data_IF_485436478689
#
_entry.id   IF_485436478689
#
_cell.length_a   1.000
_cell.length_b   1.000
_cell.length_c   1.000
_cell.angle_alpha   90.00
_cell.angle_beta   90.00
_cell.angle_gamma   90.00
#
_symmetry.space_group_name_H-M   'P 1'
#
loop_
_entity.id
_entity.type
_entity.pdbx_description
1 polymer ?
#
# COMPACT_ATOMS: atom_id res chain seq x y z
N UNK A 1 -15.50 -9.36 25.40
CA UNK A 1 -15.04 -10.51 24.33
C UNK A 1 -16.05 -9.96 23.38
N UNK A 2 -15.77 -10.02 21.98
CA UNK A 2 -16.56 -9.94 21.07
C UNK A 2 -17.33 -10.68 21.04
N UNK A 3 -19.07 -10.62 20.50
CA UNK A 3 -19.86 -11.69 20.41
C UNK A 3 -19.79 -11.85 19.35
N UNK A 4 -20.68 -13.45 18.87
CA UNK A 4 -20.85 -13.62 17.39
C UNK A 4 -20.51 -12.91 15.96
N UNK A 5 -21.76 -11.72 16.84
CA UNK A 5 -22.07 -10.83 15.20
C UNK A 5 -20.92 -10.16 15.15
N UNK A 6 -20.00 -8.96 16.32
CA UNK A 6 -19.00 -8.63 15.75
C UNK A 6 -17.75 -9.49 15.47
N UNK A 7 -17.65 -10.74 15.36
CA UNK A 7 -16.88 -11.78 15.01
C UNK A 7 -16.74 -11.86 13.72
N UNK A 8 -17.99 -12.25 13.32
CA UNK A 8 -18.65 -12.44 11.92
C UNK A 8 -18.39 -11.10 11.18
N UNK A 9 -18.34 -9.89 11.41
CA UNK A 9 -18.13 -9.05 10.52
C UNK A 9 -17.06 -8.53 10.43
N UNK A 10 -15.98 -8.67 11.69
CA UNK A 10 -15.05 -8.34 11.48
C UNK A 10 -14.09 -9.15 10.77
N UNK A 11 -14.34 -10.58 10.67
CA UNK A 11 -13.68 -11.31 9.67
C UNK A 11 -14.38 -11.48 8.23
N UNK A 12 -15.53 -10.67 7.95
CA UNK A 12 -15.91 -10.61 6.84
C UNK A 12 -15.20 -9.34 6.07
N UNK A 13 -14.96 -8.32 7.20
CA UNK A 13 -14.80 -6.76 6.85
C UNK A 13 -13.17 -6.40 6.38
N UNK A 14 -12.63 -7.24 7.56
CA UNK A 14 -11.05 -8.13 6.58
C UNK A 14 -10.68 -9.02 5.94
N UNK A 15 -11.31 -9.84 5.54
CA UNK A 15 -11.30 -10.16 4.56
C UNK A 15 -11.92 -9.22 3.38
N UNK A 16 -12.68 -8.68 3.01
CA UNK A 16 -12.45 -7.71 2.03
C UNK A 16 -11.79 -6.94 1.79
N UNK A 17 -11.36 -6.82 2.84
CA UNK A 17 -9.69 -5.31 2.80
C UNK A 17 -8.16 -6.27 2.55
N UNK A 18 -8.43 -7.58 3.26
CA UNK A 18 -7.13 -8.74 2.38
C UNK A 18 -7.37 -8.97 0.91
N UNK A 19 -8.42 -9.37 0.48
CA UNK A 19 -8.88 -9.52 -0.99
C UNK A 19 -8.40 -8.94 -1.82
N UNK A 20 -9.30 -7.37 -1.88
CA UNK A 20 -8.70 -6.19 -2.76
C UNK A 20 -6.73 -5.59 -2.09
N UNK A 21 -6.35 -5.67 -1.16
CA UNK A 21 -4.63 -5.56 -0.88
C UNK A 21 -4.33 -6.54 -1.73
N UNK A 22 -4.10 -8.10 -1.62
CA UNK A 22 -4.04 -9.54 -2.46
C UNK A 22 -3.75 -8.80 -4.01
N UNK A 23 -4.65 -8.22 -4.65
CA UNK A 23 -4.74 -8.03 -5.67
C UNK A 23 -4.12 -6.85 -6.08
N UNK A 24 -4.18 -5.97 -5.01
CA UNK A 24 -3.00 -4.70 -5.55
C UNK A 24 -1.57 -4.89 -5.83
N UNK A 25 -1.56 -5.74 -4.48
CA UNK A 25 -0.03 -5.98 -4.20
C UNK A 25 0.52 -7.24 -5.06
N UNK A 26 -0.30 -7.92 -5.68
CA UNK A 26 0.55 -8.76 -6.51
C UNK A 26 1.16 -8.88 -8.07
N UNK A 27 0.53 -7.58 -8.06
CA UNK A 27 1.03 -7.13 -9.62
C UNK A 27 2.25 -6.59 -9.31
N UNK A 28 2.69 -5.66 -8.37
CA UNK A 28 3.83 -4.79 -8.18
C UNK A 28 5.00 -5.16 -8.43
N UNK A 29 5.45 -6.56 -7.83
CA UNK A 29 7.00 -7.03 -8.28
C UNK A 29 7.04 -7.58 -9.38
N UNK A 30 5.99 -8.06 -10.50
CA UNK A 30 6.26 -8.59 -11.70
C UNK A 30 5.82 -7.81 -13.01
N UNK A 31 5.49 -6.64 -12.63
CA UNK A 31 4.67 -5.89 -13.93
C UNK A 31 6.00 -4.87 -14.44
N UNK A 32 7.31 -4.77 -13.93
CA UNK A 32 8.17 -4.06 -14.32
C UNK A 32 8.91 -4.98 -15.62
N UNK A 33 8.62 -5.97 -15.26
CA UNK A 33 9.32 -7.13 -16.44
C UNK A 33 8.06 -7.84 -17.08
N UNK A 34 7.06 -7.91 -16.68
CA UNK A 34 6.18 -9.27 -17.04
C UNK A 34 4.94 -8.26 -18.08
N UNK A 35 4.83 -7.09 -17.74
CA UNK A 35 4.65 -6.11 -18.73
C UNK A 35 4.92 -5.69 -19.90
N UNK A 36 6.20 -6.00 -19.89
CA UNK A 36 7.06 -5.69 -21.45
C UNK A 36 5.92 -6.52 -22.63
N UNK A 37 5.81 -7.44 -22.06
CA UNK A 37 5.07 -8.38 -23.43
C UNK A 37 3.56 -7.24 -23.61
N UNK A 38 2.98 -6.40 -23.44
CA UNK A 38 2.67 -5.40 -23.96
C UNK A 38 2.63 -4.58 -25.19
N UNK A 39 1.76 -4.05 -25.71
CA UNK A 39 2.09 -3.79 -27.04
C UNK A 39 2.20 -2.06 -26.70
N UNK A 40 3.01 -1.18 -27.50
CA UNK A 40 3.65 0.13 -26.57
C UNK A 40 4.11 0.17 -25.67
N UNK A 41 4.20 -1.24 -24.74
CA UNK A 41 5.01 -0.95 -23.37
C UNK A 41 6.55 -0.29 -23.48
N UNK A 42 6.62 0.79 -22.80
CA UNK A 42 8.03 1.76 -22.00
C UNK A 42 8.38 1.56 -20.70
N UNK A 43 9.44 1.82 -20.32
CA UNK A 43 9.56 1.37 -18.75
C UNK A 43 8.35 2.80 -18.57
N UNK A 44 8.56 4.03 -18.54
CA UNK A 44 8.11 4.99 -18.13
C UNK A 44 6.14 4.58 -18.18
N UNK A 45 5.60 4.04 -19.25
CA UNK A 45 4.65 3.73 -19.07
C UNK A 45 4.11 2.51 -18.33
N UNK A 46 5.08 0.96 -18.13
CA UNK A 46 5.08 0.56 -16.99
C UNK A 46 5.13 0.83 -15.79
N UNK A 47 5.68 1.95 -15.06
CA UNK A 47 5.75 3.01 -14.41
C UNK A 47 4.61 3.64 -13.82
N UNK A 48 3.79 4.64 -14.87
CA UNK A 48 2.55 4.70 -14.91
C UNK A 48 1.51 3.67 -14.36
N UNK A 49 1.76 2.77 -15.41
CA UNK A 49 0.88 2.04 -15.12
C UNK A 49 0.79 0.97 -13.29
N UNK A 50 1.73 0.92 -12.91
CA UNK A 50 1.62 0.74 -11.04
C UNK A 50 1.12 1.97 -10.93
N UNK A 51 1.56 3.07 -10.78
CA UNK A 51 1.60 4.71 -10.30
C UNK A 51 0.04 5.08 -9.88
N UNK A 52 -0.61 4.86 -11.37
CA UNK A 52 -1.80 5.48 -11.70
C UNK A 52 -2.92 5.29 -10.82
N UNK A 53 -3.08 3.68 -10.74
CA UNK A 53 -3.98 3.30 -9.33
C UNK A 53 -3.84 4.47 -8.09
N UNK A 54 -3.01 4.78 -7.59
CA UNK A 54 -2.25 5.09 -6.39
C UNK A 54 -2.77 6.69 -6.52
N UNK A 55 -3.07 7.27 -7.45
CA UNK A 55 -3.23 8.37 -8.27
C UNK A 55 -5.05 8.88 -8.05
N UNK A 56 -5.09 8.00 -8.73
CA UNK A 56 -6.88 7.93 -8.89
C UNK A 56 -7.25 7.89 -7.10
N UNK A 57 -6.73 6.79 -6.58
CA UNK A 57 -7.73 6.42 -5.27
C UNK A 57 -6.99 7.59 -4.11
N UNK A 58 -5.98 8.16 -4.19
CA UNK A 58 -5.25 9.55 -3.58
C UNK A 58 -6.50 10.52 -3.71
N UNK A 59 -7.06 10.66 -5.18
CA UNK A 59 -8.03 11.72 -5.46
C UNK A 59 -9.52 11.25 -4.77
N UNK A 60 -10.07 10.00 -4.85
CA UNK A 60 -11.13 9.51 -4.94
C UNK A 60 -11.44 9.25 -3.22
N UNK A 61 -10.35 9.23 -2.74
CA UNK A 61 -10.34 8.77 -0.96
C UNK A 61 -11.11 9.65 0.01
N UNK A 62 -11.19 11.24 -0.35
CA UNK A 62 -11.66 12.19 0.25
C UNK A 62 -13.20 11.56 -0.19
N UNK A 63 -13.93 12.19 -1.63
CA UNK A 63 -15.39 12.01 -1.95
C UNK A 63 -15.89 10.89 -1.43
N UNK A 64 -14.88 9.84 -1.63
CA UNK A 64 -15.64 8.66 -0.80
C UNK A 64 -16.25 8.54 0.48
N UNK A 65 -15.08 9.31 1.20
CA UNK A 65 -15.32 8.94 2.71
C UNK A 65 -16.45 10.08 2.99
N UNK A 66 -16.19 11.05 2.04
CA UNK A 66 -17.88 12.04 2.02
C UNK A 66 -19.12 11.75 2.10
N UNK A 67 -18.98 10.96 0.60
CA UNK A 67 -20.00 10.21 0.26
C UNK A 67 -20.89 9.29 1.77
N UNK A 68 -19.42 8.53 2.26
CA UNK A 68 -20.10 7.55 2.94
C UNK A 68 -20.47 8.15 4.55
N UNK A 69 -20.03 9.00 4.71
CA UNK A 69 -20.81 9.57 5.59
C UNK A 69 -22.14 10.30 5.81
N UNK A 70 -22.48 10.57 4.51
CA UNK A 70 -24.00 11.29 4.28
C UNK A 70 -24.94 9.55 4.02
N UNK A 71 -24.45 8.77 2.84
CA UNK A 71 -25.33 7.70 2.72
C UNK A 71 -24.50 6.39 3.23
N UNK A 72 -25.36 5.33 2.88
CA UNK A 72 -25.37 3.88 3.32
C UNK A 72 -23.91 3.69 2.96
N UNK A 73 -22.66 2.92 3.81
CA UNK A 73 -21.24 2.57 3.45
C UNK A 73 -21.34 1.01 2.44
N UNK A 74 -22.51 0.49 3.01
CA UNK A 74 -22.47 -0.86 2.05
C UNK A 74 -22.28 -1.01 0.53
N UNK A 75 -23.77 -0.39 0.02
CA UNK A 75 -23.60 0.06 -1.74
C UNK A 75 -22.13 0.91 -1.84
N UNK A 76 -21.79 1.79 -1.55
CA UNK A 76 -20.58 2.62 -1.59
C UNK A 76 -19.19 1.45 -1.48
N UNK A 77 -19.42 0.57 -0.69
CA UNK A 77 -18.54 -0.70 -0.96
C UNK A 77 -18.44 -1.53 -1.71
N UNK A 78 -19.60 -2.16 -2.18
CA UNK A 78 -20.39 -2.86 -3.01
C UNK A 78 -19.75 -2.12 -4.32
N UNK A 79 -19.85 -0.90 -4.77
CA UNK A 79 -19.71 0.24 -5.88
C UNK A 79 -18.20 0.02 -6.36
N UNK A 80 -17.27 0.34 -5.22
CA UNK A 80 -15.82 0.40 -5.07
C UNK A 80 -15.29 -0.73 -5.33
N UNK A 81 -15.61 -1.64 -4.96
CA UNK A 81 -15.38 -3.18 -5.71
C UNK A 81 -15.70 -3.73 -6.54
N UNK A 82 -16.67 -3.11 -7.46
CA UNK A 82 -17.16 -3.41 -8.90
C UNK A 82 -16.35 -2.29 -9.54
N UNK A 83 -15.80 -1.54 -8.99
CA UNK A 83 -14.78 -0.49 -10.18
C UNK A 83 -13.64 -1.12 -10.09
N UNK A 84 -13.24 -1.79 -8.73
CA UNK A 84 -11.82 -2.07 -8.99
C UNK A 84 -11.81 -3.57 -9.30
N UNK A 85 -13.00 -5.13 -9.58
CA UNK A 85 -12.94 -5.98 -10.35
C UNK A 85 -12.89 -5.35 -11.72
N UNK A 86 -14.07 -4.55 -12.52
CA UNK A 86 -13.87 -3.90 -13.44
C UNK A 86 -12.81 -3.50 -13.96
N UNK A 87 -12.28 -2.68 -13.81
CA UNK A 87 -10.40 -2.17 -13.57
C UNK A 87 -9.62 -3.17 -14.03
N UNK A 88 -9.90 -4.27 -12.79
CA UNK A 88 -9.15 -5.68 -13.06
C UNK A 88 -9.31 -6.30 -14.38
N UNK A 89 -10.60 -6.47 -14.84
CA UNK A 89 -10.87 -7.20 -16.31
C UNK A 89 -10.61 -6.31 -17.33
N UNK A 90 -10.69 -4.85 -16.97
CA UNK A 90 -10.16 -4.41 -18.35
C UNK A 90 -8.63 -4.27 -18.43
N UNK A 91 -7.99 -4.49 -17.60
CA UNK A 91 -6.25 -4.66 -17.52
C UNK A 91 -6.11 -5.85 -18.07
N UNK A 92 -6.91 -7.19 -17.58
CA UNK A 92 -6.49 -8.34 -18.24
C UNK A 92 -6.96 -8.88 -19.81
N UNK A 93 -8.14 -7.91 -20.60
CA UNK A 93 -8.17 -7.69 -21.45
C UNK A 93 -7.82 -7.30 -22.39
N UNK A 94 -7.21 -6.74 -22.15
CA UNK A 94 -5.92 -5.51 -22.64
C UNK A 94 -5.03 -5.86 -23.36
N UNK A 95 -4.37 -5.90 -24.79
CA UNK A 95 -3.14 -6.42 -25.54
C UNK A 95 -2.09 -5.37 -25.60
N UNK A 96 -2.95 -3.74 -24.84
CA UNK A 96 -1.49 -2.54 -25.20
C UNK A 96 -1.51 -2.33 -23.53
N UNK A 97 -0.64 -1.37 -23.35
CA UNK A 97 0.02 -0.58 -21.97
C UNK A 97 -0.78 0.21 -21.78
N UNK A 98 -1.95 0.84 -22.59
CA UNK A 98 -3.05 1.95 -22.66
C UNK A 98 -4.36 1.36 -21.39
N UNK A 99 -5.01 0.06 -22.16
CA UNK A 99 -5.29 -0.36 -21.50
C UNK A 99 -5.62 -0.99 -20.20
N UNK A 100 -3.92 -1.17 -19.92
CA UNK A 100 -3.85 -1.70 -18.46
C UNK A 100 -4.02 -0.43 -17.84
N UNK A 101 -2.67 1.15 -17.90
CA UNK A 101 -3.45 2.10 -17.39
C UNK A 101 -4.91 2.15 -17.04
N UNK A 102 -5.90 2.50 -17.95
CA UNK A 102 -7.28 2.96 -17.88
C UNK A 102 -7.82 1.91 -16.85
N UNK A 103 -7.50 0.57 -17.23
CA UNK A 103 -8.27 -0.63 -15.94
C UNK A 103 -7.79 0.37 -14.76
N UNK A 104 -6.23 0.11 -14.68
CA UNK A 104 -5.63 0.70 -13.07
C UNK A 104 -5.87 1.61 -12.30
N UNK A 105 -6.41 2.73 -13.57
CA UNK A 105 -6.99 3.74 -13.20
C UNK A 105 -8.57 3.48 -12.62
N UNK A 106 -9.25 2.98 -13.49
CA UNK A 106 -10.25 2.56 -12.68
C UNK A 106 -10.68 1.70 -11.63
N UNK A 107 -9.67 0.60 -11.44
CA UNK A 107 -9.75 0.21 -9.74
C UNK A 107 -9.03 0.72 -9.28
N UNK A 108 -8.22 1.88 -9.42
CA UNK A 108 -7.77 2.84 -8.34
C UNK A 108 -9.02 3.46 -7.69
N UNK A 109 -10.00 4.09 -8.45
CA UNK A 109 -11.42 4.29 -8.05
C UNK A 109 -12.06 3.86 -7.28
N UNK A 110 -11.55 2.57 -6.84
CA UNK A 110 -12.64 2.05 -5.88
C UNK A 110 -11.82 2.05 -4.45
N UNK A 111 -11.77 3.39 -4.19
CA UNK A 111 -11.23 3.81 -3.00
C UNK A 111 -12.05 3.68 -1.56
N UNK A 112 -12.15 2.30 -1.50
CA UNK A 112 -12.86 1.63 -0.44
C UNK A 112 -12.44 1.55 1.52
N UNK A 113 -11.08 1.70 0.89
CA UNK A 113 -10.33 1.76 2.71
C UNK A 113 -10.86 2.44 3.72
N UNK A 114 -11.44 3.01 3.72
CA UNK A 114 -11.34 4.28 4.73
C UNK A 114 -13.57 4.02 5.13
N UNK A 115 -14.00 3.81 3.88
CA UNK A 115 -15.34 3.22 4.48
C UNK A 115 -15.69 1.85 4.95
N UNK A 116 -14.56 0.82 4.56
CA UNK A 116 -14.72 -0.56 4.85
C UNK A 116 -14.05 -0.55 6.75
N UNK A 117 -13.24 0.32 6.88
CA UNK A 117 -12.71 0.85 7.76
C UNK A 117 -13.74 1.29 8.96
N UNK A 118 -14.76 2.54 8.41
CA UNK A 118 -15.77 3.23 9.08
C UNK A 118 -17.10 1.89 9.40
N UNK A 119 -17.17 1.40 8.22
CA UNK A 119 -18.65 0.50 8.29
C UNK A 119 -17.49 -0.46 9.65
N UNK A 120 -16.59 -0.99 9.51
CA UNK A 120 -15.65 -1.95 10.87
C UNK A 120 -16.26 -1.42 12.25
N UNK A 121 -16.19 0.10 12.68
CA UNK A 121 -16.10 0.77 13.50
C UNK A 121 -17.58 0.71 13.76
N UNK A 122 -18.39 0.89 12.76
CA UNK A 122 -20.20 0.68 12.87
C UNK A 122 -20.67 -0.42 13.59
N UNK A 123 -20.06 -1.48 12.98
CA UNK A 123 -20.46 -3.25 13.42
C UNK A 123 -20.15 -3.55 15.05
N UNK A 124 -19.22 -2.65 15.46
CA UNK A 124 -18.01 -3.06 16.06
C UNK A 124 -18.37 -1.76 18.13
N UNK A 125 -18.94 -2.69 18.74
CA UNK A 125 -19.04 -2.03 20.27
C UNK A 125 -17.48 -0.74 20.31
N UNK A 126 -17.58 -0.11 21.18
CA UNK A 126 -16.30 0.58 21.34
C UNK A 126 -15.35 -0.17 22.26
N UNK A 127 -15.90 -0.73 22.94
CA UNK A 127 -14.90 -1.82 23.98
C UNK A 127 -14.04 -2.72 22.84
N UNK A 128 -14.51 -3.10 21.98
CA UNK A 128 -13.63 -3.88 21.00
C UNK A 128 -13.18 -3.43 19.62
N UNK A 129 -13.70 -2.04 19.26
CA UNK A 129 -13.28 -1.52 18.19
C UNK A 129 -11.88 -1.29 18.20
N UNK A 130 -10.97 -1.47 19.21
CA UNK A 130 -9.94 -1.62 18.67
C UNK A 130 -8.93 -3.30 18.50
N UNK A 131 -9.44 -3.89 18.61
CA UNK A 131 -9.33 -5.47 18.61
C UNK A 131 -9.85 -5.72 17.15
N UNK A 132 -10.82 -5.29 16.87
CA UNK A 132 -11.52 -5.45 15.55
C UNK A 132 -10.55 -4.87 14.21
N UNK A 133 -9.81 -3.26 14.42
CA UNK A 133 -9.05 -2.98 13.79
C UNK A 133 -7.55 -3.76 13.75
N UNK A 134 -7.34 -3.81 15.03
CA UNK A 134 -5.75 -4.50 15.12
C UNK A 134 -6.07 -5.84 14.05
N UNK A 135 -6.90 -6.55 13.47
CA UNK A 135 -7.86 -7.99 13.11
C UNK A 135 -7.23 -7.27 11.45
N UNK A 136 -7.92 -5.89 11.14
CA UNK A 136 -7.71 -5.65 10.13
C UNK A 136 -6.43 -4.72 9.46
N UNK A 137 -6.05 -4.67 10.21
CA UNK A 137 -4.10 -3.95 9.97
C UNK A 137 -3.61 -5.74 9.73
N UNK A 138 -3.80 -6.63 10.95
CA UNK A 138 -2.75 -7.53 10.60
C UNK A 138 -3.56 -8.05 9.19
N UNK A 139 -4.61 -8.35 9.14
CA UNK A 139 -4.57 -8.66 7.49
C UNK A 139 -4.13 -8.11 6.33
N UNK A 140 -3.77 -7.03 6.61
CA UNK A 140 -3.30 -6.29 5.84
C UNK A 140 -1.67 -6.50 5.43
N UNK A 141 -0.82 -6.52 6.66
CA UNK A 141 -0.05 -7.08 7.18
C UNK A 141 0.42 -8.41 5.57
N UNK A 142 -0.47 -9.74 5.96
CA UNK A 142 -0.60 -10.65 5.43
C UNK A 142 -0.83 -11.12 4.35
N UNK A 143 -1.78 -10.03 4.02
CA UNK A 143 -1.34 -9.84 2.82
C UNK A 143 -0.53 -9.60 1.64
N UNK A 144 -0.12 -8.17 2.23
CA UNK A 144 1.34 -7.90 1.66
C UNK A 144 2.49 -9.23 1.66
N UNK A 145 2.26 -9.81 2.89
CA UNK A 145 3.60 -10.80 2.43
C UNK A 145 2.96 -11.67 1.29
N UNK A 146 1.89 -12.48 1.12
CA UNK A 146 1.57 -13.31 0.66
C UNK A 146 1.38 -12.66 -0.83
N UNK A 147 0.75 -11.82 -1.12
CA UNK A 147 1.18 -11.14 -2.04
C UNK A 147 2.33 -10.78 -3.02
N UNK A 148 2.92 -10.27 -2.32
CA UNK A 148 4.62 -10.37 -2.82
C UNK A 148 5.20 -11.68 -3.33
N UNK A 149 4.87 -12.61 -2.31
CA UNK A 149 5.55 -13.97 -2.37
C UNK A 149 4.64 -14.66 -3.89
N UNK A 150 3.41 -15.13 -3.70
CA UNK A 150 2.34 -15.61 -4.42
C UNK A 150 2.28 -15.11 -6.28
N UNK A 151 2.84 -13.59 -6.27
CA UNK A 151 2.79 -12.73 -7.17
C UNK A 151 3.53 -13.32 -8.30
N UNK A 152 4.86 -13.30 -8.14
CA UNK A 152 6.02 -14.17 -8.93
C UNK A 152 5.62 -15.07 -9.52
N UNK A 153 5.48 -16.32 -8.55
CA UNK A 153 5.05 -17.92 -9.11
C UNK A 153 3.55 -17.66 -9.31
N UNK A 154 2.59 -16.98 -9.20
CA UNK A 154 0.92 -16.83 -10.34
C UNK A 154 1.58 -16.48 -11.81
N UNK A 155 2.27 -15.09 -11.88
CA UNK A 155 2.74 -14.94 -13.03
C UNK A 155 3.30 -15.68 -13.69
N UNK A 156 4.47 -16.36 -13.40
CA UNK A 156 5.07 -18.14 -14.05
C UNK A 156 3.56 -18.93 -14.85
N UNK A 157 2.91 -18.81 -13.73
CA UNK A 157 1.71 -20.09 -14.18
C UNK A 157 0.35 -19.53 -15.19
N UNK A 158 -0.09 -18.02 -14.99
CA UNK A 158 -1.15 -17.64 -15.84
C UNK A 158 -0.83 -16.09 -16.82
N UNK A 159 0.43 -15.78 -16.58
CA UNK A 159 0.66 -14.38 -16.97
C UNK A 159 0.48 -13.37 -16.54
N UNK A 160 0.95 -12.34 -17.21
CA UNK A 160 0.21 -11.01 -16.12
C UNK A 160 -1.30 -10.66 -16.50
N UNK A 161 -1.91 -10.83 -17.79
CA UNK A 161 -3.08 -11.14 -17.94
C UNK A 161 -3.98 -12.09 -16.83
N UNK A 162 -3.72 -13.27 -16.87
CA UNK A 162 -4.20 -14.17 -15.79
C UNK A 162 -4.31 -13.64 -14.35
N UNK A 163 -3.07 -12.65 -14.13
CA UNK A 163 -2.67 -11.92 -12.60
C UNK A 163 -4.01 -11.36 -12.52
N UNK A 164 -4.34 -10.56 -13.44
CA UNK A 164 -5.47 -9.89 -13.51
C UNK A 164 -6.61 -9.92 -13.45
N UNK A 165 -6.97 -11.07 -14.64
CA UNK A 165 -8.08 -11.70 -14.09
C UNK A 165 -8.00 -12.51 -12.16
N UNK A 166 -7.00 -12.71 -11.95
CA UNK A 166 -7.44 -13.11 -10.59
C UNK A 166 -7.43 -11.90 -9.04
N UNK A 167 -7.27 -10.77 -10.13
CA UNK A 167 -7.24 -9.35 -9.29
C UNK A 167 -9.17 -9.59 -9.39
N UNK A 168 -9.49 -9.53 -10.52
CA UNK A 168 -11.05 -9.60 -10.96
C UNK A 168 -12.02 -10.25 -10.16
N UNK A 169 -11.85 -11.88 -9.79
CA UNK A 169 -12.22 -12.64 -9.31
C UNK A 169 -12.23 -12.33 -7.53
N UNK A 170 -11.08 -11.77 -7.39
CA UNK A 170 -10.67 -11.20 -5.78
C UNK A 170 -11.67 -10.13 -5.20
N UNK A 171 -11.86 -9.16 -6.21
CA UNK A 171 -12.98 -8.02 -5.94
C UNK A 171 -14.22 -8.64 -6.02
N UNK A 172 -14.82 -9.60 -7.16
CA UNK A 172 -16.34 -9.84 -6.96
C UNK A 172 -16.25 -10.87 -6.09
N UNK A 173 -15.11 -11.75 -4.96
CA UNK A 173 -15.48 -12.56 -3.78
C UNK A 173 -15.51 -11.66 -2.74
N UNK A 174 -15.10 -10.47 -2.99
CA UNK A 174 -15.09 -9.59 -1.84
C UNK A 174 -16.31 -8.76 -1.76
N UNK A 175 -17.31 -8.71 -2.82
CA UNK A 175 -18.24 -8.57 -2.57
C UNK A 175 -19.73 -9.53 -1.87
N UNK A 176 -19.53 -10.78 -2.13
CA UNK A 176 -19.70 -12.04 -1.80
C UNK A 176 -19.74 -11.68 0.08
N UNK A 177 -18.70 -11.45 0.95
CA UNK A 177 -18.38 -11.08 1.84
C UNK A 177 -19.26 -10.05 2.86
N UNK A 178 -20.01 -9.17 1.71
CA UNK A 178 -20.87 -8.17 2.37
C UNK A 178 -21.86 -8.91 3.21
N UNK A 179 -22.73 -10.06 2.30
CA UNK A 179 -23.58 -10.37 3.06
C UNK A 179 -23.57 -11.14 4.35
N UNK A 180 -22.36 -11.34 4.65
CA UNK A 180 -21.82 -11.52 6.52
C UNK A 180 -22.28 -10.56 7.44
N UNK A 181 -22.30 -9.24 6.97
CA UNK A 181 -22.63 -8.39 7.39
C UNK A 181 -23.53 -7.72 7.71
N UNK A 182 -23.89 -7.19 9.34
CA UNK A 182 -24.91 -6.90 9.27
C UNK A 182 -25.77 -5.61 8.56
N UNK A 183 -26.72 -5.34 8.50
CA UNK A 183 -27.52 -3.81 8.11
C UNK A 183 -27.54 -2.98 9.04
N UNK A 184 -26.81 -1.56 8.85
CA UNK A 184 -26.37 -0.95 10.16
C UNK A 184 -27.21 0.45 10.27
N UNK A 185 -28.54 0.51 10.86
CA UNK A 185 -29.22 1.58 11.22
C UNK A 185 -27.91 3.13 11.48
N UNK A 186 -28.36 3.66 11.36
CA UNK A 186 -26.80 4.94 11.07
C UNK A 186 -27.43 6.25 11.62
N UNK A 187 -27.05 6.39 13.32
CA UNK A 187 -27.29 7.71 13.78
C UNK A 187 -26.34 8.58 13.22
N UNK A 188 -26.97 9.78 12.79
CA UNK A 188 -26.29 10.95 12.28
C UNK A 188 -25.19 11.66 12.91
N UNK A 189 -24.07 11.24 12.66
CA UNK A 189 -23.36 12.44 13.25
C UNK A 189 -23.21 13.74 12.84
N UNK A 190 -23.70 15.16 13.62
CA UNK A 190 -23.66 15.97 13.45
C UNK A 190 -22.03 16.35 13.24
N UNK A 191 -21.37 16.78 12.38
CA UNK A 191 -20.03 17.65 12.45
C UNK A 191 -20.08 18.75 12.55
N UNK A 192 -19.90 19.07 13.65
CA UNK A 192 -20.03 20.88 13.90
C UNK A 192 -19.38 21.78 13.39
N UNK A 193 -18.25 21.14 12.52
CA UNK A 193 -16.92 21.74 11.80
C UNK A 193 -17.12 21.04 10.52
N UNK A 194 -17.36 22.35 8.96
CA UNK A 194 -17.38 21.33 8.11
C UNK A 194 -15.73 20.56 7.39
N UNK A 195 -15.94 19.56 6.89
CA UNK A 195 -14.95 18.82 6.53
C UNK A 195 -14.02 19.52 5.82
N UNK A 196 -13.62 20.74 5.15
CA UNK A 196 -13.04 21.73 4.30
C UNK A 196 -11.82 22.42 5.58
N UNK A 197 -13.01 22.77 6.70
CA UNK A 197 -12.49 23.75 7.33
C UNK A 197 -10.98 22.96 8.70
N UNK A 198 -11.62 21.66 8.64
CA UNK A 198 -10.82 20.33 9.28
C UNK A 198 -9.59 20.37 8.64
N UNK A 199 -9.69 20.13 7.30
CA UNK A 199 -8.85 19.76 6.40
C UNK A 199 -7.69 21.24 6.05
N UNK A 200 -8.15 21.99 6.25
CA UNK A 200 -7.22 22.93 6.42
C UNK A 200 -6.62 23.60 7.31
N UNK A 201 -7.23 23.29 8.84
CA UNK A 201 -6.36 22.90 9.99
C UNK A 201 -5.49 22.11 9.80
N UNK A 202 -5.58 20.94 9.28
CA UNK A 202 -4.75 19.48 9.56
C UNK A 202 -3.58 20.08 8.37
N UNK A 203 -3.93 20.20 7.54
CA UNK A 203 -2.65 21.16 6.45
C UNK A 203 -1.68 21.82 7.04
N UNK A 204 -2.18 22.90 7.81
CA UNK A 204 -1.51 23.66 8.84
C UNK A 204 -0.62 23.54 10.15
N UNK A 205 -0.88 22.17 10.30
CA UNK A 205 -0.25 21.85 11.51
C UNK A 205 0.94 21.01 11.08
N UNK A 206 2.19 22.16 11.08
CA UNK A 206 3.92 21.58 10.59
C UNK A 206 4.23 19.56 11.20
N UNK A 207 3.94 19.59 12.27
CA UNK A 207 4.24 18.32 12.96
C UNK A 207 3.47 17.28 12.19
N UNK A 208 2.29 17.32 11.70
CA UNK A 208 1.65 16.60 10.79
C UNK A 208 1.53 16.60 9.68
N UNK A 209 2.58 17.34 8.84
CA UNK A 209 2.46 17.88 7.47
C UNK A 209 4.37 16.98 7.25
N UNK A 210 4.74 16.93 8.39
CA UNK A 210 5.72 15.75 8.45
C UNK A 210 5.94 14.82 8.07
N UNK A 211 5.04 13.99 9.31
CA UNK A 211 4.37 12.82 9.20
C UNK A 211 3.48 12.41 7.60
N UNK A 212 3.03 13.45 7.27
CA UNK A 212 2.50 13.24 5.85
C UNK A 212 3.90 13.41 4.48
N UNK A 213 4.45 13.83 4.98
CA UNK A 213 5.71 13.78 3.81
C UNK A 213 6.83 12.92 4.11
N UNK A 214 6.66 12.20 5.23
CA UNK A 214 7.36 10.70 5.36
C UNK A 214 6.40 10.05 5.30
N UNK A 215 5.38 9.74 5.50
CA UNK A 215 4.64 8.53 4.45
C UNK A 215 4.32 8.71 3.25
N UNK A 216 4.00 9.81 2.33
CA UNK A 216 4.49 10.22 1.46
C UNK A 216 5.96 9.53 0.73
N UNK A 217 7.26 10.09 1.27
CA UNK A 217 8.03 9.31 0.79
C UNK A 217 8.62 8.10 0.94
N UNK A 218 8.18 7.42 2.30
CA UNK A 218 8.11 5.89 2.22
C UNK A 218 7.76 4.90 1.39
N UNK A 219 6.55 5.21 1.22
CA UNK A 219 5.26 4.73 -0.28
C UNK A 219 5.98 4.86 -1.61
N UNK A 220 6.85 6.01 -2.19
CA UNK A 220 7.35 6.50 -3.60
C UNK A 220 8.84 5.51 -3.27
N UNK A 221 9.48 5.50 -1.99
CA UNK A 221 10.99 4.72 -2.10
C UNK A 221 10.23 3.31 -2.54
N UNK A 222 8.95 2.62 -1.70
CA UNK A 222 8.83 1.49 -1.80
C UNK A 222 8.32 1.25 -3.17
N UNK A 223 7.39 1.69 -3.82
CA UNK A 223 6.93 1.44 -5.32
C UNK A 223 7.60 1.60 -6.45
N UNK A 224 8.84 2.46 -6.16
CA UNK A 224 10.13 2.85 -7.13
C UNK A 224 10.94 1.90 -7.01
N UNK A 225 11.34 1.07 -5.58
CA UNK A 225 11.90 -0.15 -5.70
C UNK A 225 11.13 -1.22 -6.01
N UNK A 226 10.07 -1.37 -6.09
CA UNK A 226 9.55 -2.55 -6.64
C UNK A 226 9.49 -2.83 -8.33
N UNK A 227 9.44 -1.78 -8.80
CA UNK A 227 9.68 -1.09 -10.27
C UNK A 227 11.20 -1.76 -10.62
N UNK A 228 11.99 -1.64 -9.99
CA UNK A 228 13.52 -1.18 -10.03
C UNK A 228 14.12 -2.80 -9.75
N UNK A 229 13.64 -3.02 -8.73
CA UNK A 229 14.62 -4.51 -8.14
C UNK A 229 14.24 -5.38 -9.07
N UNK A 230 13.06 -6.27 -9.90
CA UNK A 230 12.85 -7.01 -10.52
C UNK A 230 13.86 -7.30 -11.36
N UNK A 231 14.12 -6.71 -12.25
CA UNK A 231 15.29 -6.39 -13.14
C UNK A 231 16.77 -6.84 -12.79
N UNK A 232 17.17 -6.28 -11.42
CA UNK A 232 18.53 -6.37 -11.00
C UNK A 232 18.30 -8.04 -10.42
N UNK A 233 17.26 -8.35 -9.70
CA UNK A 233 17.49 -9.70 -9.78
C UNK A 233 17.97 -10.56 -10.39
N UNK A 234 17.11 -10.65 -11.63
CA UNK A 234 17.51 -11.12 -12.76
C UNK A 234 19.00 -10.81 -13.17
N UNK A 235 19.05 -9.59 -13.23
CA UNK A 235 20.44 -9.14 -14.20
C UNK A 235 21.56 -9.81 -13.33
N UNK A 236 21.67 -9.37 -12.37
CA UNK A 236 22.74 -9.58 -11.37
C UNK A 236 22.79 -10.41 -10.24
N UNK A 237 21.63 -10.89 -9.78
CA UNK A 237 21.64 -12.04 -9.00
C UNK A 237 21.24 -13.06 -9.45
N UNK A 238 20.86 -13.41 -10.98
CA UNK A 238 20.49 -14.33 -11.75
C UNK A 238 19.42 -15.11 -11.34
N UNK A 239 18.31 -14.22 -10.68
CA UNK A 239 17.51 -15.44 -9.94
C UNK A 239 15.63 -14.89 -10.98
N UNK A 240 15.23 -16.39 -11.74
CA UNK A 240 14.18 -16.16 -12.56
C UNK A 240 12.81 -15.44 -11.84
N UNK A 241 12.32 -14.38 -12.45
CA UNK A 241 10.91 -13.47 -12.13
C UNK A 241 9.99 -14.40 -11.18
N UNK A 242 9.65 -15.92 -11.99
CA UNK A 242 9.00 -17.02 -11.00
C UNK A 242 9.49 -17.11 -9.73
N UNK A 243 10.57 -17.35 -9.42
CA UNK A 243 11.50 -17.23 -7.88
C UNK A 243 11.25 -16.22 -7.31
N UNK A 244 11.00 -14.94 -7.81
CA UNK A 244 11.25 -13.57 -6.77
C UNK A 244 10.60 -13.69 -5.31
N UNK A 245 9.64 -14.50 -5.53
CA UNK A 245 8.79 -15.01 -4.03
C UNK A 245 9.50 -15.75 -3.26
N UNK A 246 10.60 -16.61 -3.07
CA UNK A 246 11.27 -16.95 -2.90
C UNK A 246 12.96 -16.13 -1.92
N UNK A 247 12.76 -14.99 -2.74
CA UNK A 247 13.44 -13.76 -2.18
C UNK A 247 12.70 -12.81 -1.07
N UNK A 248 11.17 -12.45 -2.06
CA UNK A 248 10.69 -11.48 -0.95
C UNK A 248 10.25 -12.10 0.65
N UNK A 249 9.58 -13.47 0.14
CA UNK A 249 8.66 -13.92 1.72
C UNK A 249 10.01 -13.59 3.06
N UNK A 250 11.11 -14.33 2.91
CA UNK A 250 12.32 -14.43 3.95
C UNK A 250 12.88 -13.09 4.33
N UNK A 251 12.98 -12.06 3.05
CA UNK A 251 12.96 -10.70 4.04
C UNK A 251 11.77 -9.97 4.73
N UNK A 252 10.70 -10.60 3.76
CA UNK A 252 9.76 -9.65 4.87
C UNK A 252 9.30 -10.25 6.22
N UNK A 253 9.38 -11.93 6.18
CA UNK A 253 9.50 -12.60 7.77
C UNK A 253 10.23 -11.99 8.33
N UNK A 254 11.98 -12.07 7.94
CA UNK A 254 12.91 -11.30 8.74
C UNK A 254 12.94 -10.11 9.17
N UNK A 255 12.24 -9.02 8.14
CA UNK A 255 11.80 -7.69 8.21
C UNK A 255 10.77 -7.86 9.50
N UNK A 256 9.30 -8.56 9.70
CA UNK A 256 8.21 -8.19 10.59
C UNK A 256 9.31 -8.99 12.16
N UNK A 257 10.19 -9.51 12.18
CA UNK A 257 11.15 -9.97 13.53
C UNK A 257 11.70 -9.37 13.90
N UNK A 258 12.36 -7.88 13.07
CA UNK A 258 13.06 -6.66 13.92
C UNK A 258 11.98 -5.87 13.85
N UNK A 259 10.97 -5.13 13.24
CA UNK A 259 10.02 -4.23 13.11
C UNK A 259 9.23 -4.88 14.49
N UNK A 260 8.55 -5.59 14.95
CA UNK A 260 7.72 -6.10 16.08
C UNK A 260 8.38 -5.37 17.57
N UNK A 261 9.82 -5.71 17.95
CA UNK A 261 10.85 -5.52 19.07
C UNK A 261 11.14 -3.29 18.56
N UNK A 262 11.32 -3.38 17.43
CA UNK A 262 11.12 -1.57 17.65
C UNK A 262 9.95 -1.05 17.75
N UNK A 263 8.75 -2.07 17.66
CA UNK A 263 7.58 -1.16 17.70
C UNK A 263 7.36 -1.04 19.23
N UNK A 264 7.78 -2.33 19.94
CA UNK A 264 7.99 -2.21 21.09
C UNK A 264 8.39 -1.31 21.98
N UNK A 265 9.42 -0.87 22.03
CA UNK A 265 10.58 -0.41 22.38
C UNK A 265 10.17 1.36 22.15
N UNK A 266 9.50 1.54 20.84
CA UNK A 266 8.59 2.87 20.40
C UNK A 266 7.74 3.17 21.25
N UNK A 267 6.93 2.35 21.39
CA UNK A 267 6.09 2.76 22.36
C UNK A 267 5.77 2.34 23.96
N UNK A 268 6.40 1.40 24.21
CA UNK A 268 6.70 1.13 25.62
C UNK A 268 7.30 1.91 26.17
N UNK A 269 8.85 2.05 25.70
CA UNK A 269 9.82 3.10 26.55
C UNK A 269 9.92 4.25 25.98
N UNK A 270 8.42 5.09 25.34
CA UNK A 270 8.80 5.98 24.78
C UNK A 270 9.34 6.52 23.61
N UNK A 271 10.45 5.87 23.18
CA UNK A 271 11.66 6.09 22.17
C UNK A 271 11.12 6.33 20.83
N UNK A 272 10.30 6.79 20.55
CA UNK A 272 9.25 7.20 18.70
C UNK A 272 10.51 6.99 18.11
N UNK A 273 11.03 8.97 18.57
CA UNK A 273 11.69 9.70 17.69
C UNK A 273 13.14 8.76 17.73
N UNK A 274 13.67 8.03 18.59
CA UNK A 274 15.16 7.22 18.29
C UNK A 274 14.85 6.48 17.28
N UNK A 275 14.09 5.60 17.30
CA UNK A 275 13.46 4.11 16.86
C UNK A 275 13.08 5.14 14.91
N UNK A 276 12.21 6.20 14.64
CA UNK A 276 12.10 6.50 13.81
C UNK A 276 13.60 6.96 13.01
N UNK A 277 14.14 8.01 13.57
CA UNK A 277 15.81 8.18 12.97
C UNK A 277 16.71 6.74 12.59
N UNK A 278 16.47 5.61 13.28
CA UNK A 278 17.20 4.87 13.26
C UNK A 278 16.71 3.72 11.45
N UNK A 279 15.48 3.37 11.68
CA UNK A 279 14.45 3.78 10.95
C UNK A 279 14.72 4.53 9.37
N UNK A 280 15.36 6.14 9.46
CA UNK A 280 15.28 6.10 8.29
C UNK A 280 17.34 6.11 8.25
N UNK A 281 18.06 6.07 8.95
CA UNK A 281 19.21 5.63 9.08
C UNK A 281 19.55 3.97 8.27
N UNK A 282 18.50 2.98 8.47
CA UNK A 282 18.35 1.91 7.80
C UNK A 282 18.35 1.79 6.44
N UNK A 283 17.15 2.63 6.28
CA UNK A 283 16.72 2.75 4.40
C UNK A 283 18.02 3.83 3.89
N UNK A 284 18.32 4.88 4.08
CA UNK A 284 19.47 5.03 3.47
C UNK A 284 20.75 4.55 3.17
N UNK A 285 20.84 3.55 4.40
CA UNK A 285 22.24 2.96 4.43
C UNK A 285 22.00 1.38 3.43
N UNK A 286 20.62 0.80 3.88
CA UNK A 286 20.30 0.03 3.02
C UNK A 286 20.58 0.57 1.61
N UNK A 287 19.84 1.55 0.58
CA UNK A 287 19.50 2.00 -0.16
C UNK A 287 21.43 2.14 -0.88
N UNK A 288 22.32 3.11 -0.02
CA UNK A 288 23.61 3.25 -0.19
C UNK A 288 24.41 2.54 -0.33
N UNK A 289 24.59 1.20 0.43
CA UNK A 289 25.42 -0.53 0.07
C UNK A 289 25.06 -0.53 -1.29
N UNK A 290 23.99 -0.03 -1.93
CA UNK A 290 23.56 -0.68 -3.35
C UNK A 290 24.10 0.23 -4.65
N UNK A 291 25.17 1.24 -4.29
CA UNK A 291 25.27 2.15 -5.12
C UNK A 291 26.59 1.34 -5.38
N UNK A 292 27.67 1.10 -4.76
CA UNK A 292 28.37 0.48 -4.95
C UNK A 292 28.46 -1.45 -4.80
N UNK A 293 27.59 -1.81 -4.87
CA UNK A 293 27.52 -3.18 -5.02
C UNK A 293 26.16 -3.92 -5.28
N UNK A 294 25.73 -3.34 -5.91
CA UNK A 294 24.60 -3.82 -6.53
C UNK A 294 24.73 -5.45 -7.73
N UNK A 295 26.21 -5.12 -8.17
CA UNK A 295 26.09 -6.32 -8.79
C UNK A 295 26.56 -7.44 -8.18
N UNK A 296 26.40 -7.79 -6.69
CA UNK A 296 27.13 -8.50 -5.86
C UNK A 296 25.82 -9.15 -5.22
N UNK A 297 24.92 -10.91 -5.76
CA UNK A 297 23.65 -11.15 -5.21
C UNK A 297 23.61 -10.92 -3.62
N UNK A 298 24.91 -11.29 -2.87
CA UNK A 298 24.73 -10.72 -1.29
C UNK A 298 24.51 -9.78 -0.83
N UNK A 299 25.09 -8.49 -1.39
CA UNK A 299 25.36 -6.93 -1.52
C UNK A 299 23.81 -6.35 -1.64
N UNK A 300 23.08 -6.89 -2.68
CA UNK A 300 22.09 -6.54 -3.27
C UNK A 300 21.16 -7.30 -2.02
N UNK A 301 21.23 -8.74 -1.88
CA UNK A 301 20.00 -9.00 -0.87
C UNK A 301 20.20 -8.35 0.60
N UNK A 302 21.20 -8.03 1.04
CA UNK A 302 21.90 -7.20 2.57
C UNK A 302 20.97 -5.89 1.95
N UNK A 303 20.78 -5.09 0.99
CA UNK A 303 20.90 -3.91 1.07
C UNK A 303 19.23 -3.89 1.12
N UNK A 304 18.69 -4.55 0.36
CA UNK A 304 17.05 -5.39 0.70
C UNK A 304 16.60 -5.47 2.04
N UNK A 305 17.39 -6.25 2.38
CA UNK A 305 17.03 -6.69 3.75
C UNK A 305 16.78 -5.35 4.74
N UNK A 306 17.94 -4.64 4.69
CA UNK A 306 17.76 -3.52 5.62
C UNK A 306 16.73 -2.49 4.94
N UNK A 307 16.92 -2.43 3.95
CA UNK A 307 15.46 -1.40 3.52
C UNK A 307 13.92 -2.12 3.54
N UNK A 308 13.85 -3.04 4.12
CA UNK A 308 12.30 -3.90 4.58
C UNK A 308 12.35 -4.10 5.69
N UNK A 309 13.56 -4.01 6.41
CA UNK A 309 13.44 -3.73 8.42
C UNK A 309 13.32 -2.76 8.37
N UNK A 310 13.70 -1.27 7.90
CA UNK A 310 13.05 -0.19 8.13
C UNK A 310 11.99 0.30 7.86
N UNK A 311 11.50 -0.19 6.41
CA UNK A 311 10.32 -0.05 6.19
C UNK A 311 9.14 -0.12 6.87
N UNK A 312 9.46 -1.46 7.31
CA UNK A 312 8.38 -2.20 8.28
C UNK A 312 8.12 -1.74 9.56
N UNK A 313 9.25 -1.31 10.22
CA UNK A 313 9.54 -0.19 11.28
C UNK A 313 8.68 0.60 11.35
N UNK A 314 8.84 1.81 9.67
CA UNK A 314 8.54 3.33 9.60
C UNK A 314 6.62 2.93 9.56
N UNK A 315 6.62 1.88 8.77
CA UNK A 315 4.80 1.66 7.88
C UNK A 315 4.27 1.29 9.55
N UNK A 316 4.53 1.14 10.27
CA UNK A 316 3.98 0.72 12.13
C UNK A 316 4.13 1.60 12.58
N UNK A 317 4.91 2.75 12.76
CA UNK A 317 5.53 3.79 13.70
C UNK A 317 4.62 4.95 13.24
N UNK A 318 4.30 5.33 11.44
CA UNK A 318 4.21 6.23 11.38
C UNK A 318 3.00 6.98 11.44
N UNK A 319 1.73 5.51 11.13
CA UNK A 319 0.06 5.82 11.83
C UNK A 319 0.38 5.94 13.22
N UNK A 320 0.97 5.55 13.78
CA UNK A 320 0.76 5.37 15.45
C UNK A 320 1.23 6.73 15.56
N UNK A 321 1.83 7.20 15.31
CA UNK A 321 2.42 8.64 16.15
C UNK A 321 1.67 9.46 14.64
N UNK A 322 0.86 9.74 14.09
CA UNK A 322 0.24 10.60 13.62
C UNK A 322 -1.51 10.07 14.77
N UNK A 323 -1.51 9.24 14.66
CA UNK A 323 -2.59 8.90 15.52
C UNK A 323 -2.44 9.71 16.98
N UNK A 324 -1.53 9.83 17.32
CA UNK A 324 -1.07 10.43 19.37
C UNK A 324 -1.15 12.01 18.73
N UNK A 325 -0.22 12.85 17.82
CA UNK A 325 -0.58 13.35 17.36
C UNK A 325 -1.48 14.66 16.51
N UNK A 326 -2.56 14.26 16.12
CA UNK A 326 -3.41 14.96 15.60
C UNK A 326 -4.18 14.94 16.76
N UNK A 327 -5.38 15.99 16.61
CA UNK A 327 -6.07 16.79 17.38
C UNK A 327 -7.55 15.63 17.74
N UNK A 328 -8.38 15.40 18.38
CA UNK A 328 -9.58 14.29 18.73
C UNK A 328 -10.19 14.74 17.65
N UNK A 329 -10.84 15.81 17.40
CA UNK A 329 -11.86 16.39 16.10
C UNK A 329 -11.63 16.44 15.10
N UNK A 330 -10.38 16.12 14.99
CA UNK A 330 -9.69 16.62 13.04
C UNK A 330 -8.59 15.14 13.15
N UNK A 331 -9.16 14.21 13.87
CA UNK A 331 -8.06 12.60 13.95
C UNK A 331 -8.22 11.75 12.74
N UNK A 332 -10.00 11.85 12.36
CA UNK A 332 -10.27 10.90 11.04
C UNK A 332 -9.49 11.68 9.93
N UNK A 333 -9.87 13.09 9.69
CA UNK A 333 -8.78 13.91 8.70
C UNK A 333 -7.59 14.02 8.81
N UNK A 334 -7.26 13.81 9.44
CA UNK A 334 -5.26 13.62 9.32
C UNK A 334 -5.10 12.61 8.82
N UNK A 335 -5.83 11.37 9.18
CA UNK A 335 -5.48 9.59 8.60
C UNK A 335 -6.32 9.89 7.33
N UNK A 336 -7.08 10.46 7.07
CA UNK A 336 -7.90 10.38 5.67
C UNK A 336 -6.35 11.46 4.72
N UNK A 337 -5.90 12.56 5.10
CA UNK A 337 -4.73 13.05 4.62
C UNK A 337 -3.49 12.17 4.47
N UNK A 338 -3.15 11.59 5.32
CA UNK A 338 -2.24 10.27 5.61
C UNK A 338 -2.36 9.61 4.18
N UNK A 339 -3.46 8.73 4.26
CA UNK A 339 -3.67 7.35 3.39
C UNK A 339 -3.83 8.20 1.69
N UNK A 340 -3.98 9.52 1.93
CA UNK A 340 -3.70 10.33 0.27
C UNK A 340 -2.49 10.57 0.35
N UNK A 341 -1.68 10.95 1.28
CA UNK A 341 -0.03 10.95 1.15
C UNK A 341 0.46 9.40 0.55
N UNK A 342 0.07 8.84 1.18
CA UNK A 342 0.69 7.43 1.09
C UNK A 342 0.17 6.75 -0.67
N UNK A 343 -1.39 6.99 -0.87
CA UNK A 343 -1.07 6.56 -2.29
C UNK A 343 -0.35 7.66 -3.23
N UNK A 344 -0.39 8.80 -3.09
CA UNK A 344 0.51 9.83 -3.81
C UNK A 344 1.64 9.73 -3.89
N UNK A 345 2.19 9.39 -3.00
CA UNK A 345 3.70 8.60 -2.94
C UNK A 345 4.21 7.73 -3.71
N UNK A 346 2.96 6.41 -3.79
CA UNK A 346 3.03 5.15 -4.66
C UNK A 346 2.57 5.65 -6.41
N UNK A 347 1.99 6.74 -6.34
CA UNK A 347 2.10 6.92 -7.80
C UNK A 347 3.23 7.68 -8.29
N UNK A 348 4.07 8.67 -7.44
CA UNK A 348 5.30 9.58 -7.83
C UNK A 348 6.31 7.99 -7.55
N UNK A 349 6.26 7.09 -6.96
CA UNK A 349 7.07 6.03 -6.81
C UNK A 349 7.34 4.87 -8.31
N UNK A 350 5.82 5.06 -8.62
CA UNK A 350 5.52 4.14 -10.10
C UNK A 350 6.04 4.97 -11.16
N UNK A 351 6.13 6.45 -10.48
CA UNK A 351 6.88 7.46 -12.36
C UNK A 351 8.15 7.54 -12.32
N UNK A 352 8.44 7.76 -10.96
CA UNK A 352 9.95 7.30 -10.83
C UNK A 352 10.73 6.49 -11.25
N UNK A 353 10.24 4.66 -10.20
CA UNK A 353 10.55 3.90 -10.82
C UNK A 353 10.66 3.61 -12.52
N UNK A 354 9.59 3.92 -13.27
CA UNK A 354 9.71 3.76 -14.31
C UNK A 354 10.79 4.73 -15.09
N UNK A 355 11.25 5.88 -14.59
CA UNK A 355 12.29 6.58 -15.45
C UNK A 355 13.78 5.85 -14.95
N UNK A 356 13.44 5.55 -13.57
CA UNK A 356 14.88 4.79 -13.22
C UNK A 356 15.50 3.67 -14.34
N UNK A 357 14.67 2.59 -14.71
CA UNK A 357 14.32 1.39 -15.40
C UNK A 357 15.02 2.51 -17.24
N UNK A 358 14.65 3.37 -17.45
CA UNK A 358 15.47 3.81 -18.44
C UNK A 358 16.84 4.39 -18.60
N UNK A 359 17.11 4.42 -17.22
CA UNK A 359 19.02 4.85 -17.02
C UNK A 359 19.87 3.63 -17.37
N UNK A 360 21.21 4.03 -18.00
CA UNK A 360 22.03 3.01 -18.58
C UNK A 360 23.28 2.98 -17.22
N UNK A 361 22.91 3.76 -16.36
CA UNK A 361 23.59 3.50 -15.24
C UNK A 361 23.03 2.88 -13.97
N UNK A 362 23.29 1.67 -13.45
CA UNK A 362 22.66 1.20 -12.35
C UNK A 362 22.75 2.06 -10.93
N UNK A 363 24.33 2.45 -10.64
CA UNK A 363 24.54 3.37 -9.51
C UNK A 363 23.91 4.63 -9.72
N UNK A 364 23.88 4.91 -10.34
CA UNK A 364 22.92 6.53 -10.63
C UNK A 364 21.53 6.61 -10.44
N UNK A 365 20.97 4.74 -10.37
CA UNK A 365 19.39 4.69 -10.33
C UNK A 365 19.59 4.29 -8.78
N UNK A 366 20.04 4.03 -8.23
CA UNK A 366 20.58 3.50 -6.70
C UNK A 366 20.88 4.98 -6.13
N UNK A 367 21.57 5.98 -6.43
CA UNK A 367 21.82 6.69 -5.75
C UNK A 367 20.52 7.82 -5.64
N UNK A 368 20.23 8.15 -7.19
CA UNK A 368 18.55 9.09 -6.92
C UNK A 368 17.85 8.19 -5.85
N UNK A 369 17.34 6.80 -5.44
CA UNK A 369 16.49 6.44 -4.47
C UNK A 369 17.40 6.73 -3.29
N UNK A 370 18.95 6.59 -3.44
CA UNK A 370 19.32 7.18 -1.72
C UNK A 370 19.36 8.56 -1.44
N UNK A 371 19.53 9.40 -2.63
CA UNK A 371 19.06 10.79 -3.06
C UNK A 371 17.41 11.16 -1.89
N UNK A 372 16.66 10.64 -2.94
CA UNK A 372 14.62 10.74 -2.53
C UNK A 372 14.89 10.45 -0.81
N UNK A 373 15.58 9.37 -0.46
CA UNK A 373 15.70 8.80 1.08
C UNK A 373 16.17 10.11 1.68
N UNK A 374 17.13 10.88 1.45
CA UNK A 374 17.63 11.52 2.30
C UNK A 374 16.99 13.26 2.67
N UNK A 375 16.75 13.13 1.51
CA UNK A 375 15.25 14.53 1.11
C UNK A 375 13.95 14.60 1.68
N UNK A 376 13.47 13.16 1.64
CA UNK A 376 12.56 12.88 2.05
C UNK A 376 11.71 13.05 3.36
N UNK A 377 12.87 12.44 4.26
CA UNK A 377 13.04 12.71 5.96
C UNK A 377 13.58 13.82 6.85
#
# INVERSE_FOLDING_TARGET
MMNALERRSTFALSSIFALRMLGLFMIIPVFSVAGQTYEYATPALLGLAVGIYGLTQAILQIPFSLIADRYSRKPLVVFGLLLFALGGAIAAMSDTIYGVIIGRAIAGGGAVSAVVMALLADVTREENRMKAMATMGMSIGVSFAVAFSLGPWLTGLVGISGLFWVTTIMGLAAISMLFLVPKVTRHHRNYQQGYLAQLKQVLKMGDLNRLHVSVFSLHLLLTAMFIYIPSQLIDFAKIPLNSHGWVYLPLLVISLFFAFPSIVLAEKYRKMRGIFLTAIGGIILGLGILIFGFESKYILLTGLGLFFIAFNVMEALLPSWLSKAAPIQSKATAMGVNASSQFLGAFFGGVTGGQLLLLNNTALGWSILTGLAIFGY
#
